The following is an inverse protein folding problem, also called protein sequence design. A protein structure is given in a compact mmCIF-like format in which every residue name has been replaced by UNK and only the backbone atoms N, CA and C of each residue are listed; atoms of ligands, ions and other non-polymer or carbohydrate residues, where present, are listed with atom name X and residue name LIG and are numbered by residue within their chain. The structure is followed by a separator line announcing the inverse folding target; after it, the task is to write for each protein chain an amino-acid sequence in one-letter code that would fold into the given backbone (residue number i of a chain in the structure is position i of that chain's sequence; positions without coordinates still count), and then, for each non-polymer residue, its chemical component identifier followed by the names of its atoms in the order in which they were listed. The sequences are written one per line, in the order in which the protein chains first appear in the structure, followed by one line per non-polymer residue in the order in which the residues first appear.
data_IF_198341931312
#
_entry.id   IF_198341931312
#
_cell.length_a   1.000
_cell.length_b   1.000
_cell.length_c   1.000
_cell.angle_alpha   90.00
_cell.angle_beta   90.00
_cell.angle_gamma   90.00
#
_symmetry.space_group_name_H-M   'P 1'
#
loop_
_entity.id
_entity.type
_entity.pdbx_description
1 polymer ?
#
# COMPACT_ATOMS: atom_id res chain seq x y z
N UNK A 1 -6.68 -3.74 -20.60
CA UNK A 1 -7.17 -5.25 -19.56
C UNK A 1 -8.21 -5.50 -19.24
N UNK A 2 -8.90 -6.12 -19.39
CA UNK A 2 -10.66 -6.39 -19.50
C UNK A 2 -10.15 -7.16 -17.63
N UNK A 3 -10.57 -6.29 -16.47
CA UNK A 3 -10.74 -7.26 -15.32
C UNK A 3 -11.60 -7.91 -14.89
N UNK A 4 -11.51 -8.87 -14.81
CA UNK A 4 -12.51 -10.07 -14.57
C UNK A 4 -14.03 -9.68 -13.73
N UNK A 5 -14.91 -9.98 -14.10
CA UNK A 5 -16.25 -9.80 -14.41
C UNK A 5 -16.84 -9.14 -12.66
N UNK A 6 -16.13 -9.76 -11.50
CA UNK A 6 -16.29 -9.29 -10.46
C UNK A 6 -15.39 -8.85 -9.92
N UNK A 7 -14.80 -8.36 -10.50
CA UNK A 7 -13.48 -7.10 -9.60
C UNK A 7 -13.86 -6.36 -8.93
N UNK A 8 -13.49 -5.88 -7.92
CA UNK A 8 -14.15 -5.00 -6.74
C UNK A 8 -13.51 -3.47 -7.64
N UNK A 9 -13.09 -3.41 -8.51
CA UNK A 9 -12.98 -1.97 -9.27
C UNK A 9 -13.62 -1.67 -10.23
N UNK A 10 -14.78 -2.70 -10.95
CA UNK A 10 -15.78 -2.35 -11.81
C UNK A 10 -17.05 -1.97 -11.43
N UNK A 11 -17.05 -0.64 -10.02
CA UNK A 11 -17.98 -0.06 -9.78
C UNK A 11 -18.92 0.78 -10.63
N UNK A 12 -20.17 0.48 -9.94
CA UNK A 12 -21.37 1.10 -11.04
C UNK A 12 -21.59 2.48 -10.42
N UNK A 13 -21.14 3.48 -11.46
CA UNK A 13 -21.02 4.73 -11.36
C UNK A 13 -22.36 5.45 -11.10
N UNK A 14 -22.41 6.17 -9.82
CA UNK A 14 -24.22 6.68 -10.01
C UNK A 14 -23.64 8.14 -10.64
N UNK A 15 -24.98 8.36 -11.71
CA UNK A 15 -25.14 9.37 -12.45
C UNK A 15 -25.52 10.77 -11.57
N UNK A 16 -25.82 11.24 -11.76
CA UNK A 16 -26.31 13.30 -11.71
C UNK A 16 -27.42 13.04 -12.34
N UNK A 17 -28.58 13.50 -12.07
CA UNK A 17 -29.13 14.06 -13.09
C UNK A 17 -29.54 15.19 -13.82
N UNK A 18 -29.05 16.22 -13.04
CA UNK A 18 -29.14 17.49 -13.70
C UNK A 18 -27.34 18.25 -13.46
N UNK A 19 -26.45 17.35 -13.98
CA UNK A 19 -25.37 18.04 -14.10
C UNK A 19 -25.08 19.36 -14.84
N UNK A 20 -24.03 20.02 -14.16
CA UNK A 20 -23.92 21.31 -14.49
C UNK A 20 -22.59 21.61 -15.92
N UNK A 21 -22.39 20.43 -16.62
CA UNK A 21 -21.80 20.33 -17.73
C UNK A 21 -21.85 18.66 -17.91
N UNK A 22 -21.59 18.59 -19.54
CA UNK A 22 -21.84 17.31 -19.99
C UNK A 22 -20.49 16.17 -19.98
N UNK A 23 -19.75 17.16 -19.06
CA UNK A 23 -18.27 16.47 -18.57
C UNK A 23 -17.97 15.95 -17.21
N UNK A 24 -18.98 16.50 -16.59
CA UNK A 24 -19.62 16.19 -14.76
C UNK A 24 -21.02 15.29 -14.53
N UNK A 25 -21.12 14.62 -15.64
CA UNK A 25 -22.34 13.63 -15.34
C UNK A 25 -22.27 12.75 -14.21
N UNK A 26 -21.47 12.35 -13.74
CA UNK A 26 -21.33 11.24 -12.35
C UNK A 26 -20.50 11.81 -11.53
N UNK A 27 -21.14 11.15 -10.29
CA UNK A 27 -20.16 10.97 -8.84
C UNK A 27 -19.10 10.35 -8.79
N UNK A 28 -17.88 10.79 -8.58
CA UNK A 28 -16.48 10.35 -8.79
C UNK A 28 -16.64 9.25 -7.54
N UNK A 29 -16.24 7.81 -8.16
CA UNK A 29 -16.24 6.50 -7.81
C UNK A 29 -14.61 6.69 -6.70
N UNK A 30 -13.86 7.22 -7.19
CA UNK A 30 -12.31 7.38 -6.75
C UNK A 30 -11.71 8.50 -6.60
N UNK A 31 -10.72 8.88 -6.03
CA UNK A 31 -10.47 10.17 -6.25
C UNK A 31 -9.30 10.14 -7.07
N UNK A 32 -8.51 8.98 -8.06
CA UNK A 32 -7.60 9.83 -8.64
C UNK A 32 -8.04 10.05 -10.16
N UNK A 33 -9.07 10.20 -10.07
CA UNK A 33 -9.65 11.17 -11.59
C UNK A 33 -9.37 12.56 -11.59
N UNK A 34 -9.53 13.25 -10.03
CA UNK A 34 -9.29 14.40 -9.80
C UNK A 34 -7.96 14.82 -9.60
N UNK A 35 -7.16 13.83 -9.04
CA UNK A 35 -5.47 13.51 -8.92
C UNK A 35 -4.93 13.72 -9.86
N UNK A 36 -5.23 13.16 -11.36
CA UNK A 36 -5.00 12.57 -12.66
C UNK A 36 -5.16 14.31 -13.12
N UNK A 37 -6.18 13.91 -13.26
CA UNK A 37 -6.59 15.77 -13.89
C UNK A 37 -5.59 17.00 -13.71
N UNK A 38 -5.05 16.99 -12.34
CA UNK A 38 -4.38 17.79 -11.41
C UNK A 38 -2.66 18.06 -11.82
N UNK A 39 -2.15 16.29 -11.87
CA UNK A 39 -0.86 15.92 -12.59
C UNK A 39 -0.94 16.99 -13.99
N UNK A 40 -2.08 16.39 -15.25
CA UNK A 40 -1.93 16.78 -16.42
C UNK A 40 -1.95 17.96 -16.46
N UNK A 41 -3.19 18.66 -15.26
CA UNK A 41 -3.07 20.56 -15.45
C UNK A 41 -1.67 20.72 -15.16
N UNK A 42 -0.74 20.30 -14.21
CA UNK A 42 0.55 20.37 -13.88
C UNK A 42 1.77 20.66 -14.82
N UNK A 43 1.68 19.02 -15.40
CA UNK A 43 2.17 18.57 -16.79
C UNK A 43 2.04 19.66 -17.55
N UNK A 44 1.27 20.11 -18.07
CA UNK A 44 0.84 21.02 -19.31
C UNK A 44 1.39 22.45 -18.75
N UNK A 45 1.97 22.88 -17.84
CA UNK A 45 2.33 23.97 -17.70
C UNK A 45 3.96 24.06 -17.35
N UNK A 46 4.73 23.11 -17.77
CA UNK A 46 6.08 21.91 -17.72
C UNK A 46 6.08 21.98 -16.08
N UNK A 47 5.01 21.89 -15.49
CA UNK A 47 5.76 21.17 -13.89
C UNK A 47 5.55 19.99 -13.56
N UNK A 48 6.73 18.96 -13.88
CA UNK A 48 7.14 17.88 -13.79
C UNK A 48 7.12 17.42 -12.53
N UNK A 49 7.73 17.73 -11.74
CA UNK A 49 7.66 17.58 -10.15
C UNK A 49 6.54 17.78 -9.43
N UNK A 50 5.53 16.64 -9.03
CA UNK A 50 4.26 17.10 -8.25
C UNK A 50 4.43 15.91 -7.26
N UNK A 51 4.11 16.57 -6.05
CA UNK A 51 3.32 15.67 -4.96
C UNK A 51 1.79 16.75 -4.17
N UNK A 52 1.36 16.01 -4.57
CA UNK A 52 -0.25 16.04 -3.93
C UNK A 52 -1.13 15.15 -3.57
N UNK A 53 -1.88 15.70 -2.30
CA UNK A 53 -3.07 15.09 -1.72
C UNK A 53 -4.66 15.42 -2.08
N UNK A 54 -5.67 14.85 -1.83
CA UNK A 54 -6.71 14.91 -1.81
C UNK A 54 -7.08 14.59 -0.45
N UNK A 55 -8.12 15.13 0.20
CA UNK A 55 -8.91 14.19 1.55
C UNK A 55 -10.56 15.00 0.66
N UNK A 56 -10.95 13.90 0.37
CA UNK A 56 -12.68 13.82 -0.39
C UNK A 56 -12.85 12.65 0.48
N UNK A 57 -14.85 12.67 -0.46
CA UNK A 57 -15.40 11.42 -0.39
C UNK A 57 -15.54 10.73 -1.97
N UNK A 58 -15.60 9.71 -2.09
CA UNK A 58 -16.13 8.89 -2.98
C UNK A 58 -17.65 8.15 -2.54
N UNK A 59 -18.07 8.09 -3.60
CA UNK A 59 -19.24 7.58 -4.08
C UNK A 59 -19.52 5.66 -4.75
N UNK A 60 -20.08 4.60 -4.12
CA UNK A 60 -19.70 3.79 -4.31
C UNK A 60 -21.48 3.04 -5.12
N UNK A 61 -21.92 2.90 -5.45
CA UNK A 61 -23.02 1.97 -5.92
C UNK A 61 -23.39 0.64 -5.10
N UNK A 62 -23.75 0.29 -4.31
CA UNK A 62 -23.51 -0.66 -3.65
C UNK A 62 -25.15 -1.81 -4.55
N UNK A 63 -25.59 -1.66 -5.49
CA UNK A 63 -26.80 -2.20 -5.88
C UNK A 63 -27.91 -2.11 -5.83
N UNK A 64 -28.26 -1.08 -4.86
CA UNK A 64 -29.48 -0.72 -5.10
C UNK A 64 -29.89 0.58 -5.42
N UNK A 65 -30.93 0.00 -6.84
CA UNK A 65 -31.22 0.38 -7.94
C UNK A 65 -31.92 1.50 -7.32
N UNK A 66 -31.98 3.20 -7.02
CA UNK A 66 -32.47 4.11 -6.84
C UNK A 66 -33.67 4.62 -7.37
N UNK A 67 -34.97 4.07 -6.64
CA UNK A 67 -36.14 4.20 -7.33
C UNK A 67 -37.46 4.81 -6.18
N UNK A 68 -36.93 6.10 -6.62
CA UNK A 68 -37.62 7.40 -5.70
C UNK A 68 -39.15 6.91 -6.15
N UNK A 69 -39.54 6.21 -5.62
CA UNK A 69 -40.97 6.37 -6.21
C UNK A 69 -42.00 8.13 -4.74
N UNK A 70 -42.29 8.50 -5.61
CA UNK A 70 -42.59 10.13 -5.09
C UNK A 70 -44.18 9.52 -4.23
N UNK A 71 -44.07 9.14 -3.01
CA UNK A 71 -45.17 9.34 -2.30
C UNK A 71 -45.52 10.83 -1.91
N UNK A 72 -47.35 10.53 -2.54
CA UNK A 72 -47.48 12.40 -2.46
C UNK A 72 -47.65 12.41 -0.75
N UNK A 73 -47.31 13.88 -0.77
CA UNK A 73 -46.74 14.68 0.83
C UNK A 73 -48.09 14.79 1.70
N UNK A 74 -49.12 13.70 1.62
CA UNK A 74 -50.25 13.84 2.70
C UNK A 74 -50.65 12.37 3.44
N UNK A 75 -49.18 11.67 3.33
CA UNK A 75 -49.63 10.80 4.44
C UNK A 75 -48.62 10.85 5.32
N UNK A 76 -48.33 11.40 7.00
CA UNK A 76 -47.78 11.30 7.55
C UNK A 76 -47.15 9.97 8.30
N UNK A 77 -46.51 9.17 7.99
CA UNK A 77 -46.17 7.38 8.04
C UNK A 77 -45.21 7.94 9.04
N UNK A 78 -45.59 6.89 9.92
CA UNK A 78 -44.84 6.39 11.02
C UNK A 78 -43.52 6.01 10.82
N UNK A 79 -42.63 6.10 11.15
CA UNK A 79 -41.29 5.27 11.83
C UNK A 79 -40.71 4.19 11.07
N UNK A 80 -41.51 3.49 10.00
CA UNK A 80 -40.66 2.11 9.39
C UNK A 80 -40.05 2.42 8.12
N UNK A 81 -40.32 3.97 8.06
CA UNK A 81 -39.55 3.65 6.18
C UNK A 81 -37.93 4.55 6.24
N UNK A 82 -37.71 5.23 7.48
CA UNK A 82 -36.12 5.18 7.35
C UNK A 82 -35.20 4.15 7.15
N UNK A 83 -35.50 2.66 7.40
CA UNK A 83 -34.75 1.60 7.48
C UNK A 83 -34.65 1.17 5.62
N UNK A 84 -35.88 1.05 5.28
CA UNK A 84 -35.68 0.15 3.81
C UNK A 84 -35.42 1.65 2.31
N UNK A 85 -35.23 2.96 2.69
CA UNK A 85 -34.61 3.74 2.19
C UNK A 85 -32.73 3.80 2.15
N UNK A 86 -32.24 3.65 3.52
CA UNK A 86 -30.92 3.19 3.55
C UNK A 86 -30.34 2.00 2.82
N UNK A 87 -30.68 0.95 2.66
CA UNK A 87 -30.17 -0.23 1.91
C UNK A 87 -30.11 0.36 0.55
N UNK A 88 -31.10 1.60 -0.31
CA UNK A 88 -30.76 2.01 -2.10
C UNK A 88 -29.69 2.96 -1.80
N UNK A 89 -29.37 3.84 -1.06
CA UNK A 89 -28.11 4.92 -0.85
C UNK A 89 -26.82 4.67 -1.98
N UNK A 90 -26.01 5.25 -2.57
CA UNK A 90 -24.35 4.81 -2.45
C UNK A 90 -24.04 5.41 -1.37
N UNK A 91 -23.01 4.08 -1.30
CA UNK A 91 -22.21 4.13 -0.17
C UNK A 91 -20.80 5.46 -0.06
N UNK A 92 -21.10 5.99 0.65
CA UNK A 92 -20.42 7.67 0.59
C UNK A 92 -19.10 7.11 1.74
N UNK A 93 -18.22 7.24 1.05
CA UNK A 93 -16.65 6.44 1.59
C UNK A 93 -15.56 8.02 1.83
N UNK A 94 -15.56 8.29 3.03
CA UNK A 94 -13.74 9.56 3.01
C UNK A 94 -12.80 8.49 2.79
N UNK A 95 -12.27 9.38 1.93
CA UNK A 95 -10.80 8.52 0.87
C UNK A 95 -9.69 9.85 1.15
N UNK A 96 -8.46 9.29 1.34
CA UNK A 96 -7.31 10.50 1.20
C UNK A 96 -6.37 9.36 -0.08
N UNK A 97 -6.20 10.66 -1.55
CA UNK A 97 -5.97 10.43 -2.23
C UNK A 97 -4.50 10.87 -2.59
N UNK A 98 -3.36 10.11 -3.29
CA UNK A 98 -2.28 10.35 -3.26
C UNK A 98 -1.65 10.20 -4.57
N UNK A 99 -0.90 11.85 -5.44
CA UNK A 99 -0.49 11.50 -6.50
C UNK A 99 0.77 12.26 -6.43
N UNK A 100 2.12 11.14 -7.24
CA UNK A 100 3.37 11.87 -7.03
C UNK A 100 3.95 11.50 -8.25
N UNK A 101 5.09 12.47 -9.16
CA UNK A 101 5.43 12.74 -10.48
C UNK A 101 6.98 13.29 -10.29
N UNK A 102 7.94 13.04 -10.78
CA UNK A 102 9.11 13.70 -11.47
C UNK A 102 9.69 13.29 -10.00
N UNK A 103 10.35 14.44 -9.24
CA UNK A 103 11.53 14.31 -7.88
C UNK A 103 10.84 14.80 -6.72
N UNK A 104 11.14 13.59 -5.30
CA UNK A 104 10.39 14.44 -4.59
C UNK A 104 10.73 15.64 -3.84
N UNK A 105 10.02 16.17 -2.82
CA UNK A 105 10.26 17.78 -2.13
C UNK A 105 11.53 17.87 -1.64
N UNK A 106 11.95 16.33 -0.30
CA UNK A 106 12.94 16.48 0.15
C UNK A 106 14.43 16.34 -1.04
N UNK A 107 14.18 16.52 -2.52
CA UNK A 107 15.19 16.58 -2.91
C UNK A 107 16.13 17.57 -2.69
N UNK A 108 17.51 17.63 -1.98
CA UNK A 108 18.49 17.96 -0.92
C UNK A 108 19.69 18.16 -2.11
N UNK A 109 20.30 19.28 -2.10
CA UNK A 109 21.84 20.09 -2.06
C UNK A 109 22.31 18.41 -2.55
N UNK A 110 22.70 17.68 -3.66
CA UNK A 110 23.75 16.65 -3.65
C UNK A 110 23.02 15.30 -3.54
N UNK A 111 21.46 15.42 -3.63
CA UNK A 111 20.80 14.16 -3.34
C UNK A 111 20.64 13.15 -4.64
N UNK A 112 21.38 13.44 -6.01
CA UNK A 112 21.65 13.01 -6.91
C UNK A 112 20.01 13.29 -7.71
N UNK A 113 19.79 12.85 -8.89
CA UNK A 113 18.86 12.89 -9.82
C UNK A 113 17.35 11.70 -9.47
N UNK A 114 17.36 11.70 -8.20
CA UNK A 114 16.60 10.85 -7.42
C UNK A 114 14.94 11.26 -7.72
N UNK A 115 14.81 10.30 -8.56
CA UNK A 115 13.09 10.62 -8.87
C UNK A 115 11.63 10.25 -7.75
N UNK A 116 11.06 9.97 -7.59
CA UNK A 116 9.78 9.04 -7.12
C UNK A 116 9.93 8.12 -7.76
N UNK A 117 9.28 6.70 -6.92
CA UNK A 117 9.06 5.50 -7.23
C UNK A 117 8.43 4.90 -6.84
N UNK A 118 8.12 3.56 -6.59
CA UNK A 118 6.29 2.26 -6.07
C UNK A 118 7.39 2.60 -4.64
N UNK A 119 8.64 1.84 -4.81
CA UNK A 119 9.11 2.01 -2.62
C UNK A 119 9.03 3.54 -2.31
N UNK A 120 9.39 4.75 -2.99
CA UNK A 120 8.88 6.18 -2.66
C UNK A 120 7.64 6.40 -1.80
N UNK A 121 6.68 5.88 -2.43
CA UNK A 121 5.39 5.97 -2.43
C UNK A 121 4.83 4.87 -1.20
N UNK A 122 5.60 3.84 -1.44
CA UNK A 122 5.29 3.24 -0.10
C UNK A 122 5.90 3.42 1.08
N UNK A 123 6.98 3.72 1.22
CA UNK A 123 7.70 4.43 2.44
C UNK A 123 6.90 5.65 2.91
N UNK A 124 6.15 6.42 2.19
CA UNK A 124 5.34 7.64 2.28
C UNK A 124 4.28 6.95 3.41
N UNK A 125 4.01 5.85 2.59
CA UNK A 125 2.67 5.22 3.28
C UNK A 125 2.96 4.35 4.68
N UNK A 126 4.28 3.93 4.61
CA UNK A 126 4.45 3.29 5.59
C UNK A 126 4.72 4.21 6.99
N UNK A 127 4.82 5.76 6.70
CA UNK A 127 5.36 6.50 7.53
C UNK A 127 3.83 6.77 7.74
N UNK A 128 3.36 7.04 7.10
CA UNK A 128 1.72 7.94 7.17
C UNK A 128 0.65 6.97 7.85
N UNK A 129 0.77 5.74 7.81
CA UNK A 129 0.16 4.83 8.94
C UNK A 129 0.87 4.19 10.31
N UNK A 130 2.22 4.27 10.32
CA UNK A 130 2.64 4.53 11.67
C UNK A 130 2.27 5.22 12.51
N UNK A 131 2.57 7.05 12.10
CA UNK A 131 2.02 7.90 12.32
C UNK A 131 0.18 8.12 13.32
N UNK A 132 -0.28 7.65 12.41
CA UNK A 132 -1.53 6.84 12.58
C UNK A 132 -1.87 5.18 14.16
N UNK A 133 -0.79 5.42 14.47
CA UNK A 133 -0.83 3.70 15.00
C UNK A 133 -1.43 2.48 14.79
N UNK A 134 -0.97 2.89 13.26
CA UNK A 134 -1.42 0.91 12.50
C UNK A 134 -0.39 0.62 12.13
N UNK A 135 0.16 -0.36 12.95
CA UNK A 135 1.32 -0.97 12.90
C UNK A 135 1.65 -2.43 11.99
N UNK A 136 0.85 -3.33 12.14
CA UNK A 136 0.60 -4.22 11.25
C UNK A 136 0.18 -4.47 9.68
N UNK A 137 1.02 -3.26 8.96
CA UNK A 137 0.48 -3.00 7.70
C UNK A 137 0.99 -4.06 6.57
N UNK A 138 0.45 -4.35 5.60
CA UNK A 138 0.43 -5.44 4.47
C UNK A 138 0.85 -5.01 3.50
N UNK A 139 1.05 -5.40 2.66
CA UNK A 139 1.14 -5.07 0.84
C UNK A 139 1.00 -6.33 0.11
N UNK A 140 0.17 -6.31 -0.90
CA UNK A 140 0.14 -7.85 -1.29
C UNK A 140 -0.41 -6.67 -2.51
N UNK A 141 0.69 -7.79 -3.78
CA UNK A 141 -0.07 -7.76 -5.31
C UNK A 141 -1.19 -8.04 -5.51
N UNK A 142 -1.31 -6.29 -6.37
CA UNK A 142 -3.24 -6.57 -7.03
C UNK A 142 -2.97 -5.91 -8.69
N UNK A 143 -4.46 -6.04 -8.87
CA UNK A 143 -4.62 -5.66 -10.16
C UNK A 143 -5.36 -4.60 -10.14
N UNK A 144 -5.59 -3.32 -11.07
CA UNK A 144 -6.01 -2.11 -11.12
C UNK A 144 -6.23 -1.39 -12.44
N UNK A 145 -7.28 -1.31 -13.11
CA UNK A 145 -7.69 -0.69 -14.55
C UNK A 145 -6.55 0.41 -14.98
N UNK A 146 -6.26 1.46 -13.88
CA UNK A 146 -5.90 2.50 -14.25
C UNK A 146 -4.14 2.15 -13.92
N UNK A 147 -3.75 1.56 -12.96
CA UNK A 147 -2.18 1.17 -12.44
C UNK A 147 -1.52 0.12 -13.03
N UNK A 148 -0.51 0.06 -13.23
CA UNK A 148 0.90 -1.37 -13.82
C UNK A 148 0.11 -2.25 -12.87
N UNK A 149 -0.11 -3.85 -13.49
CA UNK A 149 -0.36 -5.02 -13.32
C UNK A 149 0.54 -5.54 -12.90
N UNK A 150 1.93 -5.16 -12.79
CA UNK A 150 3.65 -5.75 -11.84
C UNK A 150 3.95 -4.87 -11.03
N UNK A 151 3.28 -3.54 -10.58
CA UNK A 151 3.67 -1.99 -9.72
C UNK A 151 2.42 -2.11 -9.11
N UNK A 152 1.22 -2.81 -8.27
CA UNK A 152 0.47 -2.65 -8.16
C UNK A 152 0.52 -3.05 -6.71
N UNK A 153 0.12 -2.65 -5.07
CA UNK A 153 -0.58 -3.25 -4.29
C UNK A 153 -2.19 -2.85 -3.49
N UNK A 154 -2.19 -3.77 -3.10
CA UNK A 154 -3.75 -3.45 -1.77
C UNK A 154 -2.88 -3.24 -0.52
N UNK A 155 -3.23 -2.65 0.19
CA UNK A 155 -2.47 -2.48 1.73
C UNK A 155 -4.04 -3.04 2.41
N UNK A 156 -3.58 -3.84 3.56
CA UNK A 156 -4.43 -4.08 4.37
C UNK A 156 -3.22 -3.93 6.13
N UNK A 157 -4.29 -3.40 7.20
CA UNK A 157 -4.47 -3.99 8.34
C UNK A 157 -4.57 -5.35 9.05
N UNK A 158 -4.06 -6.14 9.16
CA UNK A 158 -4.44 -7.37 9.59
C UNK A 158 -5.59 -7.58 8.51
N UNK A 159 -6.70 -8.75 8.84
CA UNK A 159 -7.67 -8.87 7.88
C UNK A 159 -8.17 -7.51 6.44
N UNK A 160 -8.00 -6.22 7.41
CA UNK A 160 -8.84 -5.27 6.82
C UNK A 160 -8.18 -4.57 5.64
N UNK A 161 -8.91 -4.54 4.53
CA UNK A 161 -8.49 -4.05 3.30
C UNK A 161 -8.15 -2.09 3.60
N UNK A 162 -7.47 -1.31 3.53
CA UNK A 162 -7.25 -0.03 4.09
C UNK A 162 -6.90 0.83 3.11
N UNK A 163 -6.45 0.20 1.82
CA UNK A 163 -6.10 1.19 0.66
C UNK A 163 -5.42 0.59 -0.42
N UNK A 164 -5.20 1.41 -1.84
CA UNK A 164 -3.99 0.95 -2.58
C UNK A 164 -3.40 1.63 -3.03
N UNK A 165 -2.19 1.28 -3.49
CA UNK A 165 -1.32 1.94 -4.63
C UNK A 165 -0.44 1.64 -5.62
N UNK A 166 0.02 2.37 -6.44
CA UNK A 166 0.55 1.77 -7.27
C UNK A 166 1.20 2.82 -8.40
N UNK A 167 2.14 2.56 -9.57
CA UNK A 167 2.42 3.23 -10.57
C UNK A 167 1.01 3.07 -11.54
N UNK A 168 1.00 4.68 -12.18
CA UNK A 168 0.27 4.08 -13.54
C UNK A 168 0.71 3.63 -14.60
N UNK A 169 -0.50 2.76 -15.19
CA UNK A 169 -0.42 2.26 -16.14
C UNK A 169 -0.02 3.06 -17.46
N UNK A 170 1.25 2.55 -18.27
CA UNK A 170 1.55 3.29 -19.42
C UNK A 170 0.76 3.69 -20.46
N UNK A 171 -0.09 3.27 -20.96
CA UNK A 171 -1.81 3.74 -21.60
C UNK A 171 -2.31 4.74 -20.71
N UNK A 172 -2.55 4.88 -19.48
CA UNK A 172 -3.10 5.95 -18.66
C UNK A 172 -1.93 7.11 -18.87
N UNK A 173 -0.67 7.30 -18.56
CA UNK A 173 0.27 8.02 -18.49
C UNK A 173 0.46 8.73 -19.90
N UNK A 174 0.26 7.98 -21.25
CA UNK A 174 0.02 8.50 -22.64
C UNK A 174 -1.25 9.05 -22.36
N UNK A 175 -2.56 8.64 -22.26
CA UNK A 175 -3.87 9.22 -22.49
C UNK A 175 -3.60 11.03 -21.77
N UNK A 176 -2.89 10.50 -20.64
CA UNK A 176 -3.50 12.22 -19.87
C UNK A 176 -1.64 13.12 -20.14
N UNK A 177 -1.12 12.63 -20.97
CA UNK A 177 0.05 13.47 -21.66
C UNK A 177 1.17 13.61 -20.29
N UNK A 178 1.17 12.72 -19.44
CA UNK A 178 2.19 12.88 -18.89
C UNK A 178 3.63 12.87 -18.72
N UNK A 179 4.41 13.40 -18.74
CA UNK A 179 6.10 13.56 -19.10
C UNK A 179 6.65 12.39 -18.66
N UNK A 180 6.78 11.98 -17.60
CA UNK A 180 7.57 10.49 -16.95
C UNK A 180 6.42 9.24 -16.22
N UNK A 181 6.89 8.62 -15.13
CA UNK A 181 6.15 7.67 -14.48
C UNK A 181 5.78 8.93 -13.09
N UNK A 182 4.09 7.94 -13.25
CA UNK A 182 3.47 8.98 -11.73
C UNK A 182 2.94 7.79 -11.19
N UNK A 183 2.74 7.88 -9.49
CA UNK A 183 2.34 6.85 -8.84
C UNK A 183 1.26 7.58 -8.07
N UNK A 184 0.29 6.74 -7.90
CA UNK A 184 -1.32 7.04 -7.17
C UNK A 184 -0.86 6.12 -6.08
N UNK A 185 -1.84 6.76 -4.65
CA UNK A 185 -2.35 6.02 -3.43
C UNK A 185 -3.86 6.38 -3.80
N UNK A 186 -4.44 5.32 -3.28
CA UNK A 186 -5.87 5.84 -2.45
C UNK A 186 -5.86 5.16 -1.52
N UNK A 187 -6.68 5.98 -0.03
CA UNK A 187 -6.48 5.09 1.01
C UNK A 187 -7.70 5.39 1.63
N UNK A 188 -8.70 3.83 2.18
CA UNK A 188 -9.58 4.44 2.56
C UNK A 188 -9.83 5.05 4.09
N UNK A 189 -10.37 5.92 4.64
CA UNK A 189 -10.32 6.64 5.72
C UNK A 189 -10.94 6.01 7.01
N UNK A 190 -12.14 5.65 6.63
CA UNK A 190 -13.34 4.92 7.08
C UNK A 190 -12.71 3.80 7.84
N UNK A 191 -12.31 2.72 6.79
CA UNK A 191 -11.57 1.65 7.04
C UNK A 191 -10.32 1.56 7.96
N UNK A 192 -9.65 3.06 7.99
CA UNK A 192 -8.28 3.28 8.34
C UNK A 192 -8.82 3.64 10.12
N UNK A 193 -9.74 3.84 10.44
CA UNK A 193 -10.19 4.71 11.78
C UNK A 193 -10.35 3.71 12.23
N UNK A 194 -10.88 2.33 11.55
CA UNK A 194 -11.58 1.43 12.38
C UNK A 194 -10.10 0.55 13.08
N UNK A 195 -8.65 0.60 12.37
CA UNK A 195 -7.54 -0.30 13.08
C UNK A 195 -6.55 0.94 13.70
N UNK A 196 -6.93 2.37 13.46
CA UNK A 196 -6.12 2.97 14.22
C UNK A 196 -6.13 3.41 15.67
N UNK A 197 -4.62 3.27 15.88
CA UNK A 197 -4.80 3.23 17.46
C UNK A 197 -3.78 4.58 17.83
N UNK A 198 -4.52 5.06 19.45
CA UNK A 198 -3.41 6.18 20.02
C UNK A 198 -1.98 5.02 20.78
N UNK A 199 -2.15 4.08 20.72
CA UNK A 199 -0.46 3.29 21.52
C UNK A 199 0.34 3.85 20.67
N UNK A 200 1.51 4.12 21.15
CA UNK A 200 2.92 4.33 20.76
C UNK A 200 3.66 3.39 21.39
N UNK A 201 4.10 2.47 20.65
CA UNK A 201 4.99 0.88 21.28
C UNK A 201 6.23 2.17 21.57
N UNK A 202 6.06 2.21 23.40
CA UNK A 202 7.06 2.44 24.11
C UNK A 202 7.82 1.04 24.06
N UNK A 203 9.28 0.60 23.89
CA UNK A 203 9.77 -0.40 23.80
C UNK A 203 10.85 -0.08 24.79
N UNK A 204 11.19 -1.19 25.89
CA UNK A 204 12.41 -0.77 27.04
C UNK A 204 14.04 -0.75 26.02
N UNK A 205 13.96 0.44 26.63
CA UNK A 205 15.71 0.46 25.71
C UNK A 205 16.48 -0.56 27.16
N UNK A 206 17.09 -1.96 26.24
CA UNK A 206 18.10 -2.36 26.35
C UNK A 206 19.72 -1.81 26.77
N UNK A 207 20.19 -2.28 28.39
CA UNK A 207 21.72 -1.08 28.25
C UNK A 207 22.56 -2.20 27.52
N UNK A 208 21.78 -3.80 27.40
CA UNK A 208 22.73 -4.26 26.67
C UNK A 208 23.05 -4.65 25.60
N UNK A 209 24.56 -4.68 24.82
CA UNK A 209 24.77 -4.43 23.75
C UNK A 209 24.08 -5.46 22.63
N UNK A 210 23.89 -4.58 21.29
CA UNK A 210 23.72 -5.83 20.30
C UNK A 210 24.61 -6.07 19.53
N UNK A 211 24.08 -7.41 18.61
CA UNK A 211 25.05 -7.94 18.26
C UNK A 211 24.14 -8.15 16.90
N UNK A 212 24.75 -7.97 15.58
CA UNK A 212 24.69 -7.62 13.87
C UNK A 212 25.39 -9.03 13.33
N UNK A 213 24.50 -9.97 12.53
CA UNK A 213 25.00 -10.89 11.79
C UNK A 213 24.05 -10.66 10.22
N UNK A 214 24.78 -10.51 9.42
CA UNK A 214 24.21 -10.50 8.28
C UNK A 214 23.67 -12.27 7.57
N UNK A 215 23.10 -12.33 6.55
CA UNK A 215 23.16 -13.61 6.12
C UNK A 215 22.23 -13.21 5.04
N UNK A 216 22.89 -14.28 3.72
CA UNK A 216 22.56 -14.10 2.29
C UNK A 216 21.80 -15.40 1.92
N UNK A 217 20.88 -15.36 1.26
CA UNK A 217 20.27 -16.53 0.90
C UNK A 217 19.83 -16.40 -0.86
N UNK A 218 19.83 -17.49 -1.58
CA UNK A 218 18.88 -17.46 -3.34
C UNK A 218 17.77 -17.92 -2.68
N UNK A 219 16.73 -17.32 -3.22
CA UNK A 219 14.74 -17.55 -3.45
C UNK A 219 15.04 -17.61 -4.86
N UNK A 220 13.44 -18.24 -5.21
CA UNK A 220 12.80 -17.70 -6.67
C UNK A 220 12.16 -16.24 -6.41
N UNK A 221 12.33 -15.70 -7.82
CA UNK A 221 12.66 -14.34 -8.42
C UNK A 221 11.13 -13.95 -7.72
N UNK A 222 9.90 -14.51 -7.99
CA UNK A 222 8.68 -14.34 -7.64
C UNK A 222 8.35 -14.27 -5.64
N UNK A 223 9.42 -15.15 -5.22
CA UNK A 223 8.71 -15.20 -3.54
C UNK A 223 9.11 -13.78 -2.67
N UNK A 224 8.08 -13.55 -2.08
CA UNK A 224 8.03 -11.97 -1.61
C UNK A 224 9.24 -12.00 -0.73
N UNK A 225 9.78 -10.70 -0.49
CA UNK A 225 10.82 -10.52 0.06
C UNK A 225 10.07 -10.95 1.86
N UNK A 226 8.69 -10.59 2.14
CA UNK A 226 8.30 -10.39 3.34
C UNK A 226 7.71 -12.08 3.97
N UNK A 227 7.57 -12.82 2.75
CA UNK A 227 7.73 -14.22 3.36
C UNK A 227 8.97 -14.86 4.10
N UNK A 228 10.13 -14.13 3.25
CA UNK A 228 10.98 -14.77 3.94
C UNK A 228 11.27 -13.35 5.14
N UNK A 229 10.88 -12.35 5.20
CA UNK A 229 11.09 -11.86 6.56
C UNK A 229 10.35 -12.64 7.85
N UNK A 230 9.07 -13.13 7.55
CA UNK A 230 8.20 -13.97 7.96
C UNK A 230 8.68 -15.17 8.68
N UNK A 231 9.79 -15.63 7.86
CA UNK A 231 10.04 -17.15 8.21
C UNK A 231 11.46 -16.78 9.41
N UNK A 232 12.20 -15.54 8.86
CA UNK A 232 12.99 -15.33 9.71
C UNK A 232 12.74 -14.92 10.96
N UNK A 233 12.03 -14.46 11.23
CA UNK A 233 11.32 -13.47 12.69
C UNK A 233 10.91 -14.89 13.25
N UNK A 234 9.85 -15.61 12.07
CA UNK A 234 9.81 -16.81 13.60
C UNK A 234 10.87 -17.60 14.12
N UNK A 235 11.91 -18.06 13.17
CA UNK A 235 12.68 -18.56 13.30
C UNK A 235 13.81 -18.58 14.64
N UNK A 236 14.33 -16.83 14.61
CA UNK A 236 15.04 -15.81 15.62
C UNK A 236 14.33 -16.56 16.52
N UNK A 237 13.19 -16.00 16.99
CA UNK A 237 12.12 -15.91 18.37
C UNK A 237 12.88 -14.51 18.93
N UNK A 238 12.89 -14.33 20.18
CA UNK A 238 12.42 -13.21 21.05
C UNK A 238 13.66 -12.32 21.06
N UNK A 239 14.79 -13.00 20.58
CA UNK A 239 16.37 -12.14 20.92
C UNK A 239 16.41 -11.21 19.56
N UNK A 240 15.81 -11.52 18.37
CA UNK A 240 15.79 -10.71 17.39
C UNK A 240 15.02 -8.85 17.50
N UNK A 241 15.55 -8.47 17.67
CA UNK A 241 15.50 -6.64 17.66
C UNK A 241 15.41 -5.81 16.42
N UNK A 242 15.74 -6.61 15.48
CA UNK A 242 15.72 -5.74 14.36
C UNK A 242 16.11 -6.82 12.69
N UNK A 243 15.47 -6.82 11.78
CA UNK A 243 15.67 -7.37 10.51
C UNK A 243 15.41 -6.23 9.17
N UNK A 244 16.15 -6.28 8.51
CA UNK A 244 16.45 -5.23 7.44
C UNK A 244 17.15 -5.87 6.14
N UNK A 245 16.54 -6.10 5.10
CA UNK A 245 17.04 -6.11 3.90
C UNK A 245 17.83 -5.04 3.08
N UNK A 246 19.23 -5.49 3.04
CA UNK A 246 20.02 -4.27 2.51
C UNK A 246 20.19 -4.92 1.13
N UNK A 247 20.41 -6.10 0.73
CA UNK A 247 20.58 -5.97 -0.69
C UNK A 247 19.74 -6.77 -1.10
N UNK A 248 19.37 -6.96 -2.75
CA UNK A 248 18.71 -7.68 -3.76
C UNK A 248 19.60 -7.40 -5.13
N UNK A 249 20.59 -8.93 -5.13
CA UNK A 249 21.36 -9.38 -6.29
C UNK A 249 20.71 -9.87 -7.51
N UNK A 250 20.84 -9.65 -8.55
CA UNK A 250 19.71 -10.36 -9.66
C UNK A 250 21.38 -10.20 -10.91
N UNK A 251 21.79 -10.97 -11.27
CA UNK A 251 23.23 -10.75 -12.15
C UNK A 251 24.30 -12.10 -12.20
N UNK A 252 25.10 -12.30 -12.61
CA UNK A 252 26.44 -13.03 -12.93
C UNK A 252 26.49 -13.97 -12.03
N UNK A 253 26.19 -15.15 -11.72
CA UNK A 253 26.66 -16.42 -10.64
C UNK A 253 25.48 -16.34 -10.15
N UNK A 254 24.46 -16.10 -10.52
CA UNK A 254 23.01 -16.01 -9.61
C UNK A 254 21.91 -16.80 -11.09
N UNK A 255 21.22 -17.89 -10.90
CA UNK A 255 20.73 -19.30 -11.19
C UNK A 255 19.35 -18.63 -11.57
N UNK A 256 19.06 -18.47 -13.18
CA UNK A 256 18.36 -18.22 -13.76
C UNK A 256 16.88 -18.56 -13.08
N UNK A 257 15.97 -17.61 -13.01
CA UNK A 257 14.62 -17.68 -11.80
C UNK A 257 14.88 -17.55 -10.56
N UNK A 258 15.97 -17.12 -10.59
CA UNK A 258 16.56 -16.84 -8.49
C UNK A 258 17.07 -15.53 -8.55
N UNK A 259 17.18 -14.98 -7.58
CA UNK A 259 17.70 -13.83 -6.78
C UNK A 259 18.63 -14.16 -5.46
N UNK A 260 19.55 -12.89 -4.83
CA UNK A 260 20.18 -13.35 -3.43
C UNK A 260 19.41 -12.10 -2.75
N UNK A 261 18.87 -12.38 -1.50
CA UNK A 261 18.32 -11.36 -0.75
C UNK A 261 19.45 -11.59 0.38
N UNK A 262 20.02 -10.61 0.66
CA UNK A 262 20.92 -10.53 1.76
C UNK A 262 20.05 -9.25 2.98
N UNK A 263 20.28 -9.95 3.91
CA UNK A 263 19.49 -9.33 5.33
C UNK A 263 20.36 -9.25 6.34
N UNK A 264 20.41 -8.26 6.83
CA UNK A 264 21.04 -7.72 8.85
C UNK A 264 19.75 -8.09 10.10
N UNK A 265 20.05 -8.95 10.37
CA UNK A 265 19.68 -9.05 11.76
C UNK A 265 20.54 -8.51 12.90
N UNK A 266 19.74 -7.88 13.96
CA UNK A 266 20.36 -7.45 15.41
C UNK A 266 20.06 -8.04 16.43
N UNK A 267 20.39 -8.86 17.01
CA UNK A 267 20.18 -9.63 17.95
C UNK A 267 20.16 -8.79 19.59
N UNK A 268 19.09 -8.79 20.69
CA UNK A 268 19.44 -8.49 21.47
C UNK A 268 18.42 -8.74 22.81
N UNK A 269 19.58 -8.71 23.89
CA UNK A 269 18.46 -9.64 24.92
C UNK A 269 18.12 -8.09 25.94
N UNK A 270 16.94 -8.55 26.65
CA UNK A 270 16.40 -6.99 27.46
C UNK A 270 17.15 -7.20 28.78
N UNK A 271 17.83 -8.42 28.78
CA UNK A 271 18.02 -9.09 30.39
C UNK A 271 19.57 -9.00 30.76
N UNK A 272 20.18 -9.44 29.62
CA UNK A 272 21.05 -10.12 29.40
C UNK A 272 22.33 -9.35 28.08
N UNK A 273 23.72 -9.75 28.38
CA UNK A 273 24.94 -10.02 27.18
C UNK A 273 24.34 -11.03 26.48
N UNK A 274 24.14 -11.22 25.49
CA UNK A 274 23.77 -12.24 24.67
C UNK A 274 25.14 -13.40 24.30
N UNK A 275 25.59 -14.43 24.62
CA UNK A 275 26.67 -15.22 24.07
C UNK A 275 26.68 -15.38 22.38
N UNK A 276 28.07 -15.63 22.25
CA UNK A 276 28.01 -15.83 20.48
C UNK A 276 27.92 -17.27 19.94
N UNK A 277 27.52 -18.10 21.33
CA UNK A 277 27.05 -19.56 21.06
C UNK A 277 25.39 -19.57 20.98
N UNK A 278 24.73 -18.32 21.61
CA UNK A 278 23.61 -17.99 21.50
C UNK A 278 22.61 -17.97 20.11
N UNK A 279 23.55 -16.41 19.83
CA UNK A 279 23.51 -15.84 18.50
C UNK A 279 23.92 -16.98 17.00
N UNK A 280 24.21 -17.81 17.40
CA UNK A 280 25.01 -18.90 16.16
C UNK A 280 24.01 -19.85 16.21
N UNK A 281 23.39 -20.47 17.39
CA UNK A 281 22.22 -21.37 17.11
C UNK A 281 20.57 -20.83 16.79
N UNK A 282 20.49 -19.24 16.94
CA UNK A 282 19.84 -18.78 16.37
C UNK A 282 19.43 -18.38 14.86
N UNK A 283 20.96 -18.16 14.36
CA UNK A 283 21.49 -18.06 13.11
C UNK A 283 21.30 -19.46 12.38
N UNK A 284 21.57 -20.35 13.12
CA UNK A 284 21.28 -21.92 12.65
C UNK A 284 19.59 -22.30 12.18
N UNK A 285 19.38 -21.88 13.20
CA UNK A 285 17.78 -22.21 13.32
C UNK A 285 16.95 -20.94 12.22
N UNK A 286 17.47 -20.09 11.83
CA UNK A 286 17.04 -19.58 10.99
C UNK A 286 17.48 -20.16 9.21
N UNK A 287 18.46 -20.16 8.83
CA UNK A 287 18.99 -20.99 8.02
C UNK A 287 18.13 -22.29 7.60
N UNK A 288 18.29 -22.94 9.09
CA UNK A 288 17.33 -24.64 8.67
C UNK A 288 15.76 -24.31 8.26
N UNK A 289 14.82 -23.26 8.78
CA UNK A 289 13.84 -22.86 8.28
C UNK A 289 13.66 -22.21 7.27
N UNK A 290 14.68 -21.58 6.74
CA UNK A 290 14.39 -20.81 5.27
C UNK A 290 14.78 -21.71 4.41
N UNK A 291 15.51 -22.82 4.53
CA UNK A 291 15.96 -24.21 3.64
C UNK A 291 14.40 -24.85 3.57
N UNK A 292 14.10 -25.29 4.95
CA UNK A 292 13.12 -26.23 4.75
C UNK A 292 11.66 -25.54 4.33
N UNK A 293 11.12 -24.07 4.86
CA UNK A 293 10.02 -23.74 4.70
C UNK A 293 9.77 -22.83 2.93
N UNK A 294 11.30 -22.62 2.14
CA UNK A 294 11.09 -21.70 0.86
C UNK A 294 12.43 -22.38 -0.30
N UNK A 295 12.83 -23.79 0.37
CA UNK A 295 13.40 -24.23 -0.51
C UNK A 295 14.75 -23.70 -0.52
N UNK A 296 15.47 -22.16 -0.07
CA UNK A 296 16.03 -21.38 -0.11
C UNK A 296 17.68 -21.69 0.10
N UNK A 297 18.72 -21.43 -0.79
CA UNK A 297 19.59 -22.08 -0.80
C UNK A 297 20.62 -21.28 -0.27
N UNK A 298 21.62 -21.37 0.59
CA UNK A 298 22.63 -20.45 1.44
C UNK A 298 24.04 -19.77 0.26
N UNK A 299 24.09 -19.01 0.74
CA UNK A 299 25.06 -18.20 -0.57
C UNK A 299 26.60 -18.31 0.80
#
# INVERSE_FOLDING_TARGET
MQLPEKAPERVEIVPLRNPKSEEYTHLRPTLFVSLLESLRNNARRNISDVQIFEIGRIFRNTGGGLRFDYAPRERRVDVDVRVQQAEMLPLEQRSVGIALMGRPWTARWGGGDTTVDFFWLKGLLAQFFADLGVLDVTYHPWLHPTLHPGRTAQVRAGDRVIGLFGELHPRVVESFDLPGRAYLAEINVDALMDVAGTERPAPALSRFPAVDRDIAFLVRDNQPARQVETVIQSAAGSTLEDLALFDVYKGTGIPEGQRSLAYRLTFRAEDRTLADDEVDAAMSNIRRALVDELSAVLR
#
